data_IF_585210237486
#
_entry.id   IF_585210237486
#
_cell.length_a   1.000
_cell.length_b   1.000
_cell.length_c   1.000
_cell.angle_alpha   90.00
_cell.angle_beta   90.00
_cell.angle_gamma   90.00
#
_symmetry.space_group_name_H-M   'P 1'
#
loop_
_entity.id
_entity.type
_entity.pdbx_description
1 polymer ?
#
# COMPACT_ATOMS: atom_id res chain seq x y z
N UNK A 1 4.82 36.10 -6.74
CA UNK A 1 3.46 35.17 -6.84
C UNK A 1 3.78 34.45 -6.52
N UNK A 2 3.25 34.10 -5.38
CA UNK A 2 3.08 32.70 -4.59
C UNK A 2 3.23 31.29 -5.58
N UNK A 3 3.86 30.78 -5.62
CA UNK A 3 4.39 29.15 -6.28
C UNK A 3 2.93 28.12 -5.70
N UNK A 4 1.72 28.63 -6.43
CA UNK A 4 1.19 27.49 -5.58
C UNK A 4 1.13 25.76 -6.40
N UNK A 5 2.31 25.66 -7.18
CA UNK A 5 2.78 24.28 -7.30
C UNK A 5 3.76 23.45 -6.20
N UNK A 6 3.76 24.08 -4.88
CA UNK A 6 3.99 22.81 -4.17
C UNK A 6 2.76 22.72 -3.16
N UNK A 7 2.24 22.94 -2.87
CA UNK A 7 0.77 22.82 -2.43
C UNK A 7 -0.17 21.76 -3.27
N UNK A 8 -0.29 22.25 -4.76
CA UNK A 8 -0.73 21.88 -5.86
C UNK A 8 -0.17 20.33 -6.17
N UNK A 9 0.67 20.51 -6.40
CA UNK A 9 1.98 18.59 -6.29
C UNK A 9 1.93 17.82 -4.38
N UNK A 10 1.57 18.70 -3.33
CA UNK A 10 1.36 17.83 -2.65
C UNK A 10 -0.12 17.25 -2.42
N UNK A 11 -1.20 18.25 -2.97
CA UNK A 11 -2.32 17.52 -2.69
C UNK A 11 -2.99 16.07 -4.14
N UNK A 12 -1.81 16.65 -5.38
CA UNK A 12 -2.01 15.15 -6.41
C UNK A 12 -1.26 14.17 -5.95
N UNK A 13 0.11 14.38 -5.20
CA UNK A 13 0.57 12.92 -4.45
C UNK A 13 -0.44 12.47 -3.25
N UNK A 14 -1.25 13.60 -2.49
CA UNK A 14 -1.99 12.80 -1.71
C UNK A 14 -3.13 12.01 -2.62
N UNK A 15 -3.62 12.49 -3.29
CA UNK A 15 -4.79 12.06 -3.54
C UNK A 15 -4.38 10.55 -4.77
N UNK A 16 -2.72 10.27 -5.37
CA UNK A 16 -2.66 9.63 -5.94
C UNK A 16 -2.31 8.15 -4.98
N UNK A 17 -1.55 8.53 -3.90
CA UNK A 17 -1.02 8.00 -3.00
C UNK A 17 -2.43 7.03 -2.11
N UNK A 18 -3.82 7.61 -1.91
CA UNK A 18 -4.69 7.35 -1.58
C UNK A 18 -5.32 6.12 -2.56
N UNK A 19 -5.37 6.51 -3.67
CA UNK A 19 -6.14 5.60 -4.86
C UNK A 19 -5.62 4.42 -4.71
N UNK A 20 -3.62 4.54 -5.03
CA UNK A 20 -3.10 3.27 -4.70
C UNK A 20 -2.93 2.41 -3.45
N UNK A 21 -3.41 2.79 -2.75
CA UNK A 21 -3.77 2.56 -1.21
C UNK A 21 -4.91 1.63 -1.54
N UNK A 22 -5.73 2.20 -2.10
CA UNK A 22 -7.39 1.42 -2.05
C UNK A 22 -7.53 0.08 -3.12
N UNK A 23 -6.41 0.66 -4.19
CA UNK A 23 -6.23 -0.88 -5.39
C UNK A 23 -6.25 -1.73 -4.93
N UNK A 24 -4.52 -1.34 -4.22
CA UNK A 24 -3.91 -2.52 -3.85
C UNK A 24 -4.29 -3.78 -2.38
N UNK A 25 -4.79 -2.50 -1.47
CA UNK A 25 -5.63 -3.23 -0.37
C UNK A 25 -7.00 -4.07 -0.97
N UNK A 26 -7.58 -3.65 -1.90
CA UNK A 26 -8.69 -4.28 -2.18
C UNK A 26 -8.45 -5.52 -3.48
N UNK A 27 -7.02 -5.16 -4.33
CA UNK A 27 -6.84 -6.44 -4.96
C UNK A 27 -6.28 -7.69 -4.26
N UNK A 28 -5.12 -7.33 -3.28
CA UNK A 28 -4.82 -8.07 -1.73
C UNK A 28 -5.88 -8.97 -1.26
N UNK A 29 -7.04 -8.15 -1.10
CA UNK A 29 -8.35 -8.92 -0.38
C UNK A 29 -9.04 -9.84 -1.22
N UNK A 30 -9.19 -9.53 -2.20
CA UNK A 30 -9.89 -9.93 -3.16
C UNK A 30 -9.28 -11.45 -3.64
N UNK A 31 -8.01 -11.48 -3.93
CA UNK A 31 -7.31 -12.17 -4.14
C UNK A 31 -7.17 -13.88 -2.78
N UNK A 32 -6.71 -12.90 -1.59
CA UNK A 32 -6.85 -13.85 -0.44
C UNK A 32 -8.30 -14.12 -0.06
N UNK A 33 -9.52 -13.73 -0.23
CA UNK A 33 -10.61 -14.56 0.16
C UNK A 33 -10.80 -15.56 -1.20
N UNK A 34 -10.02 -15.05 -2.39
CA UNK A 34 -10.41 -16.61 -3.80
C UNK A 34 -9.63 -17.50 -2.93
N UNK A 35 -8.73 -17.81 -2.53
CA UNK A 35 -8.10 -18.95 -1.51
C UNK A 35 -8.80 -19.31 -0.23
N UNK A 36 -9.46 -18.58 -0.27
CA UNK A 36 -10.37 -18.99 1.18
C UNK A 36 -11.18 -20.47 1.21
N UNK A 37 -10.09 -21.56 1.66
CA UNK A 37 -11.25 -22.67 2.23
C UNK A 37 -11.59 -23.38 3.70
N UNK A 38 -11.74 -22.14 4.11
CA UNK A 38 -12.43 -22.02 6.00
C UNK A 38 -13.73 -22.73 5.64
N UNK A 39 -13.77 -23.68 6.65
CA UNK A 39 -14.93 -24.50 6.77
C UNK A 39 -15.57 -24.28 8.01
N UNK A 40 -15.35 -23.48 8.76
CA UNK A 40 -15.96 -23.05 9.98
C UNK A 40 -15.49 -21.83 10.46
N UNK A 41 -16.66 -20.53 10.96
CA UNK A 41 -16.67 -19.40 11.66
C UNK A 41 -14.99 -18.78 11.99
N UNK A 42 -14.55 -20.26 12.72
CA UNK A 42 -13.26 -19.38 13.81
C UNK A 42 -11.96 -19.48 12.93
N UNK A 43 -12.25 -20.45 11.72
CA UNK A 43 -10.96 -20.75 10.47
C UNK A 43 -11.10 -18.98 9.69
N UNK A 44 -12.40 -18.61 9.62
CA UNK A 44 -12.39 -17.49 8.83
C UNK A 44 -12.39 -16.58 9.47
N UNK A 45 -11.95 -16.21 10.91
CA UNK A 45 -11.89 -15.08 11.41
C UNK A 45 -10.24 -15.12 11.83
N UNK A 46 -9.44 -16.08 11.63
CA UNK A 46 -8.10 -16.19 11.71
C UNK A 46 -7.53 -15.74 10.57
N UNK A 47 -8.33 -16.46 9.62
CA UNK A 47 -8.28 -15.78 8.09
C UNK A 47 -7.89 -14.57 8.14
N UNK A 48 -8.98 -13.84 7.84
CA UNK A 48 -9.10 -12.56 8.14
C UNK A 48 -8.53 -11.66 8.54
N UNK A 49 -7.82 -12.03 9.86
CA UNK A 49 -7.09 -11.58 10.63
C UNK A 49 -5.28 -11.45 9.92
N UNK A 50 -5.22 -12.45 9.23
CA UNK A 50 -4.25 -12.49 8.81
C UNK A 50 -3.72 -11.95 6.97
N UNK A 51 -5.22 -11.62 6.72
CA UNK A 51 -5.17 -11.24 5.52
C UNK A 51 -5.05 -9.73 5.89
N UNK A 52 -5.35 -9.02 7.01
CA UNK A 52 -5.24 -7.90 7.32
C UNK A 52 -3.64 -7.51 7.62
N UNK A 53 -3.06 -8.16 8.37
CA UNK A 53 -2.05 -8.47 8.77
C UNK A 53 -0.88 -8.21 7.63
N UNK A 54 -1.34 -9.11 6.26
CA UNK A 54 -0.48 -8.99 5.12
C UNK A 54 -0.78 -7.65 4.24
N UNK A 55 -1.67 -7.14 4.53
CA UNK A 55 -2.13 -6.25 3.44
C UNK A 55 -1.66 -5.04 4.29
N UNK A 56 -1.45 -4.72 5.94
CA UNK A 56 -0.30 -3.68 6.68
C UNK A 56 0.77 -4.08 5.90
N UNK A 57 1.70 -5.17 5.90
CA UNK A 57 2.63 -4.95 5.54
C UNK A 57 3.17 -4.71 3.86
N UNK A 58 2.38 -5.06 2.89
CA UNK A 58 2.52 -4.58 2.15
C UNK A 58 2.33 -3.22 2.04
N UNK A 59 1.64 -2.61 2.72
CA UNK A 59 0.97 -0.86 2.71
C UNK A 59 2.57 -0.58 2.93
N UNK A 60 2.95 -1.16 4.22
CA UNK A 60 3.98 -0.48 4.84
C UNK A 60 5.54 -0.76 3.71
N UNK A 61 5.33 -1.94 3.09
CA UNK A 61 6.31 -2.39 1.64
C UNK A 61 6.53 -1.01 1.03
N UNK A 62 5.41 -1.13 0.43
CA UNK A 62 4.99 -0.17 -0.56
C UNK A 62 4.61 1.54 -0.32
N UNK A 63 4.64 2.10 0.62
CA UNK A 63 4.41 3.16 1.11
C UNK A 63 5.62 3.65 1.60
N UNK A 64 6.42 3.04 2.06
CA UNK A 64 7.50 2.93 2.87
C UNK A 64 8.90 2.30 2.31
N UNK A 65 8.83 1.22 1.59
CA UNK A 65 9.50 0.21 1.11
C UNK A 65 10.20 1.44 -0.63
N UNK A 66 9.21 1.33 -1.37
CA UNK A 66 9.47 2.24 -2.63
C UNK A 66 10.14 3.19 -2.51
N UNK A 67 9.89 4.16 -1.62
CA UNK A 67 10.67 5.90 -1.24
C UNK A 67 12.15 5.15 -0.81
N UNK A 68 12.22 4.00 -0.20
CA UNK A 68 13.13 4.46 0.56
C UNK A 68 14.57 3.55 -0.68
N UNK A 69 13.98 2.47 -1.75
CA UNK A 69 14.14 2.04 -2.51
C UNK A 69 14.97 3.00 -3.68
N UNK A 70 13.60 3.93 -3.81
CA UNK A 70 14.11 4.84 -5.11
C UNK A 70 14.87 6.25 -4.15
N UNK A 71 15.14 6.15 -3.14
CA UNK A 71 15.89 6.79 -2.52
C UNK A 71 17.68 5.80 -2.37
N UNK A 72 17.55 5.19 -2.39
CA UNK A 72 18.81 4.75 -2.21
C UNK A 72 19.32 4.29 -3.69
N UNK A 73 18.75 4.16 -4.30
CA UNK A 73 19.29 3.80 -5.99
C UNK A 73 19.27 5.53 -6.40
N UNK A 74 18.25 6.37 -6.48
CA UNK A 74 18.87 7.51 -6.64
C UNK A 74 20.01 8.12 -5.99
N UNK A 75 20.32 7.71 -4.75
CA UNK A 75 21.40 8.52 -4.51
C UNK A 75 23.06 7.40 -4.62
N UNK A 76 22.65 6.06 -4.91
CA UNK A 76 23.64 5.52 -5.74
C UNK A 76 24.44 5.88 -7.11
N UNK A 77 23.04 6.41 -8.01
CA UNK A 77 23.45 6.31 -9.52
C UNK A 77 23.54 8.18 -9.42
N UNK A 78 23.12 9.00 -8.32
CA UNK A 78 23.16 10.18 -8.78
C UNK A 78 23.53 11.24 -7.56
N UNK A 79 24.07 10.78 -6.57
CA UNK A 79 24.69 11.13 -5.02
C UNK A 79 23.94 11.96 -4.26
#
# INVERSE_FOLDING_TARGET
MESWAGPLGALIGFVLGWLEYKLIGGTVTAALRRTNSSKTQAEHDDYERRIRLLQAILLVLMVGGMPVLGYVIGRTLFG
#
